data_IF_247147157873
#
_entry.id   IF_247147157873
#
_cell.length_a   1.000
_cell.length_b   1.000
_cell.length_c   1.000
_cell.angle_alpha   90.00
_cell.angle_beta   90.00
_cell.angle_gamma   90.00
#
_symmetry.space_group_name_H-M   'P 1'
#
loop_
_entity.id
_entity.type
_entity.pdbx_description
1 polymer ?
#
# COMPACT_ATOMS: atom_id res chain seq x y z
N UNK A 1 -15.46 88.21 -26.01
CA UNK A 1 -16.32 88.43 -25.02
C UNK A 1 -16.68 86.93 -24.12
N UNK A 2 -16.49 87.33 -22.99
CA UNK A 2 -16.44 86.70 -21.59
C UNK A 2 -16.03 85.55 -21.52
N UNK A 3 -15.15 85.04 -20.82
CA UNK A 3 -14.71 85.26 -19.45
C UNK A 3 -15.73 84.71 -18.33
N UNK A 4 -15.53 83.30 -17.71
CA UNK A 4 -15.17 82.99 -16.73
C UNK A 4 -15.36 82.06 -16.29
N UNK A 5 -14.39 81.28 -15.52
CA UNK A 5 -14.08 80.14 -14.65
C UNK A 5 -14.48 80.07 -13.63
N UNK A 6 -14.94 79.58 -12.87
CA UNK A 6 -14.08 79.04 -11.11
C UNK A 6 -13.72 77.59 -11.01
N UNK A 7 -12.88 78.28 -9.60
CA UNK A 7 -12.28 77.93 -8.79
C UNK A 7 -12.60 76.68 -8.10
N UNK A 8 -11.09 76.17 -7.88
CA UNK A 8 -10.47 75.16 -7.47
C UNK A 8 -10.87 75.50 -5.96
N UNK A 9 -11.84 74.14 -5.06
CA UNK A 9 -11.99 73.22 -3.93
C UNK A 9 -10.95 71.88 -3.67
N UNK A 10 -10.24 71.83 -3.12
CA UNK A 10 -9.09 70.85 -2.38
C UNK A 10 -10.04 70.54 -1.70
N UNK A 11 -10.43 69.00 -1.99
CA UNK A 11 -10.73 68.63 -0.53
C UNK A 11 -10.25 67.00 -0.80
N UNK A 12 -8.78 67.67 0.64
CA UNK A 12 -8.63 66.60 0.75
C UNK A 12 -9.19 65.68 2.29
N UNK A 13 -9.63 64.15 1.14
CA UNK A 13 -10.05 63.63 2.66
C UNK A 13 -9.18 62.26 2.49
N UNK A 14 -8.29 62.59 3.58
CA UNK A 14 -7.54 61.12 3.71
C UNK A 14 -8.83 60.19 4.39
N UNK A 15 -8.60 59.23 3.72
CA UNK A 15 -9.39 57.65 4.15
C UNK A 15 -8.11 56.43 4.25
N UNK A 16 -7.98 56.54 5.30
CA UNK A 16 -7.11 55.50 5.80
C UNK A 16 -8.53 54.15 5.96
N UNK A 17 -7.70 53.54 4.51
CA UNK A 17 -8.66 52.08 4.49
C UNK A 17 -7.90 51.58 5.46
N UNK A 18 -7.79 51.01 6.94
CA UNK A 18 -7.33 49.97 7.43
C UNK A 18 -7.99 48.52 6.89
N UNK A 19 -6.82 48.08 5.95
CA UNK A 19 -7.29 46.64 5.37
C UNK A 19 -6.94 45.83 6.52
N UNK A 20 -8.05 45.63 7.23
CA UNK A 20 -8.12 44.27 8.49
C UNK A 20 -7.91 43.20 7.30
N UNK A 21 -6.27 42.38 7.30
CA UNK A 21 -6.31 41.09 6.58
C UNK A 21 -6.97 40.50 7.86
N UNK A 22 -8.28 40.18 7.47
CA UNK A 22 -8.43 39.01 8.56
C UNK A 22 -7.54 37.71 7.98
N UNK A 23 -6.53 37.08 8.67
CA UNK A 23 -6.27 36.15 8.91
C UNK A 23 -7.23 35.05 8.79
N UNK A 24 -7.79 34.60 7.60
CA UNK A 24 -8.70 33.54 7.76
C UNK A 24 -7.44 32.22 8.30
N UNK A 25 -7.39 32.34 9.20
CA UNK A 25 -6.28 30.20 9.84
C UNK A 25 -7.98 29.99 9.37
N UNK A 26 -7.33 29.47 8.46
CA UNK A 26 -7.89 27.87 8.14
C UNK A 26 -7.88 27.10 8.98
N UNK A 27 -8.66 26.47 9.89
CA UNK A 27 -8.26 25.30 10.75
C UNK A 27 -7.58 24.29 10.14
N UNK A 28 -6.37 23.62 10.22
CA UNK A 28 -6.16 22.80 9.57
C UNK A 28 -6.89 21.27 10.14
N UNK A 29 -7.73 20.95 9.03
CA UNK A 29 -8.72 19.93 9.64
C UNK A 29 -7.57 18.40 10.18
N UNK A 30 -7.32 19.07 11.94
CA UNK A 30 -7.38 17.91 12.66
C UNK A 30 -7.80 17.08 12.90
N UNK A 31 -7.65 15.67 11.91
CA UNK A 31 -8.18 14.70 12.12
C UNK A 31 -8.60 14.06 13.69
N UNK A 32 -9.73 14.18 14.77
CA UNK A 32 -9.01 13.57 15.88
C UNK A 32 -9.72 12.12 16.21
N UNK A 33 -8.27 11.88 16.29
CA UNK A 33 -8.15 10.08 16.59
C UNK A 33 -8.14 9.77 18.16
N UNK A 34 -9.41 9.25 18.22
CA UNK A 34 -9.66 8.61 19.48
C UNK A 34 -9.62 7.17 19.91
N UNK A 35 -8.36 6.67 20.63
CA UNK A 35 -8.14 5.35 20.67
C UNK A 35 -8.59 5.23 21.67
N UNK A 36 -9.71 3.78 21.16
CA UNK A 36 -10.78 3.08 22.66
C UNK A 36 -10.07 1.11 22.67
N UNK A 37 -11.18 0.92 23.93
CA UNK A 37 -10.58 -0.21 23.75
C UNK A 37 -11.88 -1.19 24.49
N UNK A 38 -12.01 -1.86 23.86
CA UNK A 38 -13.50 -2.44 24.62
C UNK A 38 -13.25 -4.01 25.45
N UNK A 39 -14.45 -3.94 26.32
CA UNK A 39 -14.53 -5.08 27.35
C UNK A 39 -13.97 -6.25 26.71
N UNK A 40 -13.87 -6.94 24.94
CA UNK A 40 -13.13 -7.91 25.00
C UNK A 40 -11.62 -7.65 24.72
N UNK A 41 -10.99 -6.36 25.00
CA UNK A 41 -9.73 -6.23 24.98
C UNK A 41 -9.04 -5.84 23.57
N UNK A 42 -10.28 -5.42 22.60
CA UNK A 42 -9.65 -5.37 21.41
C UNK A 42 -9.47 -3.78 21.61
N UNK A 43 -8.11 -3.35 20.89
CA UNK A 43 -7.74 -1.91 20.55
C UNK A 43 -8.43 -1.27 19.45
N UNK A 44 -9.00 -0.05 19.08
CA UNK A 44 -9.39 0.49 17.92
C UNK A 44 -8.96 2.41 17.81
N UNK A 45 -8.65 2.57 16.86
CA UNK A 45 -8.68 3.73 16.94
C UNK A 45 -10.45 4.71 15.80
N UNK A 46 -11.06 5.36 16.58
CA UNK A 46 -12.14 5.81 15.81
C UNK A 46 -11.80 7.57 15.50
N UNK A 47 -12.77 7.75 14.21
CA UNK A 47 -12.94 8.81 13.88
C UNK A 47 -14.09 9.35 13.95
N UNK A 48 -15.04 10.09 14.53
CA UNK A 48 -16.07 10.62 14.37
C UNK A 48 -16.53 11.33 13.32
N UNK A 49 -16.90 11.29 12.32
CA UNK A 49 -17.63 11.79 11.08
C UNK A 49 -19.23 11.84 10.86
N UNK A 50 -20.10 12.61 11.10
CA UNK A 50 -21.03 12.92 10.93
C UNK A 50 -21.68 13.55 9.67
N UNK A 51 -21.06 14.17 8.66
CA UNK A 51 -21.28 14.79 7.76
C UNK A 51 -21.70 13.93 6.66
N UNK A 52 -22.05 12.52 6.93
CA UNK A 52 -23.18 11.34 6.00
C UNK A 52 -23.07 10.22 6.98
N UNK A 53 -24.25 9.85 6.62
CA UNK A 53 -24.75 8.69 7.63
C UNK A 53 -23.97 7.61 7.36
N UNK A 54 -22.77 7.05 7.09
CA UNK A 54 -21.96 6.07 6.80
C UNK A 54 -20.82 5.63 7.71
N UNK A 55 -20.49 4.36 7.77
CA UNK A 55 -19.58 3.99 8.94
C UNK A 55 -18.87 3.19 7.99
N UNK A 56 -17.35 3.51 8.45
CA UNK A 56 -16.31 3.10 7.77
C UNK A 56 -15.57 1.69 8.32
N UNK A 57 -15.37 0.65 8.59
CA UNK A 57 -14.45 0.03 9.41
C UNK A 57 -13.10 -0.70 8.06
N UNK A 58 -11.93 -0.69 8.81
CA UNK A 58 -11.06 -0.94 7.69
C UNK A 58 -10.10 -1.98 9.51
N UNK A 59 -9.69 -3.57 8.88
CA UNK A 59 -9.23 -4.01 9.71
C UNK A 59 -8.05 -4.85 9.19
N UNK A 60 -7.08 -5.33 9.88
CA UNK A 60 -6.26 -6.16 9.40
C UNK A 60 -5.89 -7.16 10.82
N UNK A 61 -5.65 -8.24 10.78
CA UNK A 61 -4.83 -9.70 11.20
C UNK A 61 -3.15 -9.80 10.85
N UNK A 62 -2.29 -9.90 11.79
CA UNK A 62 -1.21 -10.39 11.00
C UNK A 62 -1.33 -11.04 10.82
N UNK A 63 -0.75 -12.19 9.81
CA UNK A 63 -0.48 -13.46 9.17
C UNK A 63 -0.91 -13.21 7.92
N UNK A 64 0.04 -13.56 6.93
CA UNK A 64 -0.56 -13.28 5.39
C UNK A 64 -0.18 -14.81 4.34
N UNK A 65 -0.03 -14.63 3.37
CA UNK A 65 0.55 -15.80 2.42
C UNK A 65 2.24 -16.09 2.56
N UNK A 66 2.83 -15.48 3.09
CA UNK A 66 3.91 -15.76 3.34
C UNK A 66 3.82 -16.98 5.01
N UNK A 67 2.78 -16.99 5.19
CA UNK A 67 2.60 -18.29 6.22
C UNK A 67 1.77 -19.68 5.82
N UNK A 68 1.63 -19.67 4.76
CA UNK A 68 1.07 -20.56 3.79
C UNK A 68 2.26 -22.09 3.47
N UNK A 69 1.85 -23.20 4.00
CA UNK A 69 2.40 -24.18 3.76
C UNK A 69 2.80 -24.51 2.43
N UNK A 70 4.26 -24.92 2.19
CA UNK A 70 4.54 -25.66 1.11
C UNK A 70 3.97 -26.74 0.81
N UNK A 71 4.04 -26.15 -1.17
CA UNK A 71 2.86 -26.86 -1.74
C UNK A 71 1.27 -26.40 -1.46
N UNK A 72 1.37 -25.48 -1.02
CA UNK A 72 -0.15 -24.70 -0.76
C UNK A 72 -0.34 -23.54 -0.68
N UNK A 73 0.67 -22.78 -1.65
CA UNK A 73 0.83 -21.70 -1.99
C UNK A 73 -0.24 -20.98 -2.66
N UNK A 74 -0.87 -19.95 -1.81
CA UNK A 74 -2.57 -18.93 -2.55
C UNK A 74 -3.38 -19.70 -1.51
N UNK A 75 -3.45 -20.42 -0.06
CA UNK A 75 -4.01 -21.01 0.73
C UNK A 75 -5.03 -19.91 1.55
N UNK A 76 -4.13 -18.71 2.27
CA UNK A 76 -4.38 -17.14 2.33
C UNK A 76 -5.21 -16.81 1.25
N UNK A 77 -5.03 -16.97 0.45
CA UNK A 77 -5.50 -15.95 -0.88
C UNK A 77 -7.37 -16.42 -1.22
N UNK A 78 -7.01 -17.95 -1.41
CA UNK A 78 -8.30 -18.65 -1.41
C UNK A 78 -9.16 -18.30 0.14
N UNK A 79 -8.76 -18.94 0.91
CA UNK A 79 -9.50 -18.47 2.40
C UNK A 79 -10.54 -17.17 2.20
N UNK A 80 -9.33 -16.40 2.09
CA UNK A 80 -9.90 -14.27 1.80
C UNK A 80 -11.24 -14.64 1.28
N UNK A 81 -11.23 -15.06 0.03
CA UNK A 81 -11.93 -14.78 -1.29
C UNK A 81 -13.33 -15.90 -0.95
N UNK A 82 -12.99 -16.75 0.37
CA UNK A 82 -14.34 -17.61 0.25
C UNK A 82 -15.26 -16.93 1.40
N UNK A 83 -14.41 -16.23 2.28
CA UNK A 83 -15.74 -15.70 2.96
C UNK A 83 -16.47 -14.34 3.19
N UNK A 84 -17.09 -14.17 1.95
CA UNK A 84 -18.21 -13.44 1.36
C UNK A 84 -18.67 -14.53 0.75
N UNK A 85 -18.61 -15.84 0.44
CA UNK A 85 -18.92 -17.12 -0.42
C UNK A 85 -20.24 -17.59 0.42
N UNK A 86 -20.17 -17.26 1.36
CA UNK A 86 -21.60 -17.64 2.16
C UNK A 86 -21.33 -17.53 3.22
N UNK A 87 -22.22 -17.58 4.64
CA UNK A 87 -21.47 -17.64 6.05
C UNK A 87 -23.04 -17.69 6.58
N UNK A 88 -22.95 -18.65 8.06
CA UNK A 88 -24.07 -18.90 9.01
C UNK A 88 -25.08 -19.53 8.14
N UNK A 89 -26.44 -19.01 8.16
CA UNK A 89 -27.08 -19.83 7.09
C UNK A 89 -27.60 -19.53 6.37
N UNK A 90 -26.86 -18.41 5.68
CA UNK A 90 -26.49 -17.85 4.10
C UNK A 90 -25.88 -18.55 3.38
N UNK A 91 -26.25 -19.05 2.21
CA UNK A 91 -25.11 -19.45 1.24
C UNK A 91 -24.99 -18.05 0.28
N UNK A 92 -24.11 -18.96 -0.35
CA UNK A 92 -23.23 -17.25 -1.74
C UNK A 92 -24.67 -16.05 -1.97
N UNK A 93 -25.41 -16.38 -2.68
CA UNK A 93 -26.55 -15.94 -3.45
C UNK A 93 -26.91 -15.14 -2.52
N UNK A 94 -27.88 -16.18 -1.19
CA UNK A 94 -28.36 -15.33 0.17
C UNK A 94 -27.06 -14.26 0.97
N UNK A 95 -26.37 -14.51 0.94
CA UNK A 95 -25.14 -13.74 1.91
C UNK A 95 -25.31 -12.23 0.86
N UNK A 96 -24.96 -12.30 -0.39
CA UNK A 96 -24.98 -11.05 -1.33
C UNK A 96 -26.15 -10.76 -1.44
N UNK A 97 -27.03 -11.47 -1.24
CA UNK A 97 -28.57 -10.72 -1.61
C UNK A 97 -28.46 -9.59 -0.38
N UNK A 98 -28.32 -10.45 0.92
CA UNK A 98 -28.41 -10.14 2.79
C UNK A 98 -27.37 -8.63 2.32
N UNK A 99 -26.58 -8.31 1.94
CA UNK A 99 -25.37 -7.49 1.84
C UNK A 99 -26.04 -6.43 0.71
N UNK A 100 -26.57 -6.59 -0.21
CA UNK A 100 -27.05 -5.39 -1.01
C UNK A 100 -28.69 -4.93 -0.87
N UNK A 101 -29.67 -5.92 0.32
CA UNK A 101 -30.95 -5.44 1.25
C UNK A 101 -30.01 -3.82 1.95
N UNK A 102 -29.25 -4.53 2.57
CA UNK A 102 -28.80 -3.31 3.57
C UNK A 102 -27.18 -2.85 2.82
N UNK A 103 -27.36 -2.31 1.71
CA UNK A 103 -26.38 -1.05 0.86
C UNK A 103 -24.89 -1.82 1.89
N UNK A 104 -24.88 -2.61 2.49
CA UNK A 104 -23.32 -2.73 3.23
C UNK A 104 -22.52 -3.66 2.15
N UNK A 105 -21.15 -3.38 2.11
CA UNK A 105 -19.61 -3.50 1.60
C UNK A 105 -18.70 -4.02 2.23
N UNK A 106 -18.57 -5.83 2.36
CA UNK A 106 -17.44 -6.54 2.54
C UNK A 106 -16.53 -6.58 2.09
N UNK A 107 -15.20 -6.29 2.36
CA UNK A 107 -14.23 -6.86 1.28
C UNK A 107 -13.09 -7.76 2.22
N UNK A 108 -12.43 -8.41 1.52
CA UNK A 108 -11.27 -9.38 2.50
C UNK A 108 -10.43 -9.16 1.27
N UNK A 109 -9.07 -9.23 1.63
CA UNK A 109 -7.61 -9.66 1.15
C UNK A 109 -6.54 -10.04 1.64
N UNK A 110 -5.79 -10.26 1.32
CA UNK A 110 -4.45 -11.30 1.60
C UNK A 110 -3.36 -10.22 0.83
N UNK A 111 -2.34 -9.85 1.97
CA UNK A 111 -0.67 -9.63 1.20
C UNK A 111 0.21 -10.51 2.00
N UNK A 112 1.37 -9.90 1.50
CA UNK A 112 2.24 -11.47 2.05
C UNK A 112 2.39 -11.38 3.56
N UNK A 113 1.91 -10.18 4.69
CA UNK A 113 2.40 -10.16 5.50
C UNK A 113 1.24 -10.11 6.63
N UNK A 114 0.17 -10.19 6.04
CA UNK A 114 -1.58 -9.95 6.82
C UNK A 114 -2.39 -10.07 6.09
N UNK A 115 -4.08 -10.45 6.79
CA UNK A 115 -4.67 -10.34 6.32
C UNK A 115 -5.65 -9.20 6.57
N UNK A 116 -6.12 -8.36 5.77
CA UNK A 116 -7.40 -7.46 5.79
C UNK A 116 -8.24 -7.30 5.28
N UNK A 117 -9.37 -6.39 5.96
CA UNK A 117 -10.86 -6.31 5.73
C UNK A 117 -11.29 -5.23 5.87
N UNK A 118 -12.58 -4.64 5.35
CA UNK A 118 -13.19 -3.35 5.35
C UNK A 118 -14.34 -3.86 5.66
N UNK A 119 -15.59 -3.12 6.06
CA UNK A 119 -16.70 -2.91 6.06
C UNK A 119 -17.29 -1.52 5.87
N UNK A 120 -18.18 -1.53 5.03
CA UNK A 120 -18.80 -0.18 4.99
C UNK A 120 -20.26 -0.32 4.67
N UNK A 121 -21.08 0.77 5.64
CA UNK A 121 -22.51 0.27 5.88
C UNK A 121 -22.65 1.56 6.17
N UNK A 122 -24.60 2.03 6.01
CA UNK A 122 -25.48 2.62 6.61
C UNK A 122 -25.33 2.60 7.88
N UNK A 123 -25.60 3.56 8.72
CA UNK A 123 -25.79 3.86 9.38
C UNK A 123 -26.85 2.98 10.29
N UNK A 124 -28.21 2.94 9.60
CA UNK A 124 -29.80 2.72 9.74
C UNK A 124 -29.13 1.13 10.26
N UNK A 125 -28.18 0.51 9.74
CA UNK A 125 -28.27 -1.02 9.01
C UNK A 125 -26.83 -1.39 9.90
N UNK A 126 -26.17 -0.75 10.17
CA UNK A 126 -25.09 -0.86 11.04
C UNK A 126 -24.87 -2.44 11.78
N UNK A 127 -26.01 -2.73 12.58
CA UNK A 127 -25.79 -3.91 13.27
C UNK A 127 -25.75 -4.86 12.30
N UNK A 128 -27.21 -5.20 11.22
CA UNK A 128 -27.33 -5.95 10.42
C UNK A 128 -25.73 -6.27 9.77
N UNK A 129 -24.91 -5.49 9.67
CA UNK A 129 -23.92 -5.32 8.72
C UNK A 129 -22.83 -5.85 9.20
N UNK A 130 -22.29 -5.47 10.69
CA UNK A 130 -22.08 -6.13 11.82
C UNK A 130 -21.80 -7.59 11.69
N UNK A 131 -23.43 -8.07 11.94
CA UNK A 131 -24.23 -9.81 12.00
C UNK A 131 -23.10 -10.11 10.23
N UNK A 132 -23.17 -9.11 9.54
CA UNK A 132 -23.08 -10.20 8.39
C UNK A 132 -21.45 -10.58 8.61
N UNK A 133 -20.34 -9.55 8.86
CA UNK A 133 -19.10 -9.66 9.06
C UNK A 133 -18.89 -10.79 10.34
N UNK A 134 -19.45 -10.54 11.48
CA UNK A 134 -19.38 -11.71 12.13
C UNK A 134 -19.36 -13.14 11.62
N UNK A 135 -20.07 -13.52 11.28
CA UNK A 135 -20.53 -14.99 10.29
C UNK A 135 -19.41 -14.98 9.57
N UNK A 136 -19.19 -14.08 8.35
CA UNK A 136 -18.15 -14.38 7.72
C UNK A 136 -16.66 -14.96 8.42
N UNK A 137 -16.54 -13.95 9.49
CA UNK A 137 -15.36 -14.50 10.14
C UNK A 137 -15.04 -15.70 11.14
N UNK A 138 -16.45 -16.18 11.86
CA UNK A 138 -16.33 -17.05 12.44
C UNK A 138 -17.16 -18.33 11.75
N UNK A 139 -17.76 -18.54 10.69
CA UNK A 139 -18.78 -19.66 10.69
C UNK A 139 -18.75 -19.30 9.02
N UNK A 140 -17.78 -19.16 8.18
CA UNK A 140 -17.71 -19.34 7.02
C UNK A 140 -18.19 -20.74 6.45
N UNK A 141 -19.22 -20.72 5.42
CA UNK A 141 -19.85 -21.98 4.77
C UNK A 141 -18.64 -22.88 3.78
N UNK A 142 -17.95 -22.61 3.08
CA UNK A 142 -16.71 -22.93 2.34
C UNK A 142 -17.70 -23.89 1.65
N UNK A 143 -18.42 -23.88 0.81
CA UNK A 143 -19.35 -24.58 0.31
C UNK A 143 -18.68 -25.24 -1.29
N UNK A 144 -18.34 -26.81 -1.30
CA UNK A 144 -18.12 -26.99 -2.55
C UNK A 144 -18.29 -26.61 -3.49
N UNK A 145 -19.06 -25.95 -4.34
CA UNK A 145 -19.29 -25.12 -5.03
C UNK A 145 -18.71 -23.76 -5.36
N UNK A 146 -18.76 -23.00 -4.23
CA UNK A 146 -17.66 -22.09 -3.63
C UNK A 146 -16.34 -22.44 -4.24
N UNK A 147 -16.15 -23.27 -4.02
CA UNK A 147 -14.58 -23.44 -3.43
C UNK A 147 -14.01 -23.88 -4.82
N UNK A 148 -14.76 -24.98 -5.51
CA UNK A 148 -14.52 -25.41 -7.01
C UNK A 148 -14.34 -24.04 -7.91
N UNK A 149 -15.40 -23.15 -7.56
CA UNK A 149 -15.60 -21.98 -8.75
C UNK A 149 -14.52 -21.17 -8.12
N UNK A 150 -13.85 -20.58 -7.15
CA UNK A 150 -13.02 -20.14 -6.95
C UNK A 150 -11.43 -20.64 -7.46
N UNK A 151 -11.20 -22.08 -7.01
CA UNK A 151 -10.51 -22.80 -7.18
C UNK A 151 -9.89 -22.52 -8.98
N UNK A 152 -10.78 -23.00 -9.97
CA UNK A 152 -11.05 -22.83 -11.00
C UNK A 152 -10.49 -21.15 -11.58
N UNK A 153 -10.77 -20.20 -10.82
CA UNK A 153 -11.34 -18.99 -11.11
C UNK A 153 -9.19 -18.60 -11.13
N UNK A 154 -8.72 -18.83 -9.93
CA UNK A 154 -7.79 -18.72 -9.31
C UNK A 154 -6.15 -19.04 -9.97
N UNK A 155 -6.70 -20.39 -10.81
CA UNK A 155 -6.14 -21.63 -11.52
C UNK A 155 -6.19 -20.73 -13.13
N UNK A 156 -6.87 -20.39 -13.28
CA UNK A 156 -7.17 -19.37 -14.81
C UNK A 156 -6.44 -17.93 -14.92
N UNK A 157 -6.17 -17.22 -13.27
CA UNK A 157 -5.53 -16.17 -13.05
C UNK A 157 -4.43 -16.62 -13.33
N UNK A 158 -3.67 -17.70 -12.45
CA UNK A 158 -2.14 -17.70 -12.60
C UNK A 158 -1.84 -17.98 -14.13
N UNK A 159 -2.10 -18.61 -14.42
CA UNK A 159 -2.33 -19.16 -15.89
C UNK A 159 -1.94 -18.10 -16.64
N UNK A 160 -3.05 -17.21 -16.85
CA UNK A 160 -2.73 -15.68 -17.49
C UNK A 160 -1.50 -14.76 -16.90
N UNK A 161 -1.43 -14.89 -15.63
CA UNK A 161 -0.17 -13.96 -14.98
C UNK A 161 1.34 -14.55 -15.37
N UNK A 162 1.43 -16.10 -15.46
CA UNK A 162 2.24 -16.66 -16.08
C UNK A 162 2.82 -16.49 -17.63
N UNK A 163 1.77 -15.60 -18.83
CA UNK A 163 2.02 -15.21 -19.67
C UNK A 163 2.48 -13.75 -20.08
N UNK A 164 2.14 -12.96 -18.58
CA UNK A 164 2.52 -11.50 -18.44
C UNK A 164 3.67 -11.25 -18.05
N UNK A 165 4.75 -10.30 -19.08
CA UNK A 165 6.29 -10.42 -18.47
C UNK A 165 6.55 -9.32 -17.44
N UNK A 166 5.54 -9.23 -16.89
CA UNK A 166 5.59 -7.99 -15.73
C UNK A 166 5.42 -8.98 -14.39
N UNK A 167 4.31 -9.88 -14.29
CA UNK A 167 4.34 -11.16 -13.36
C UNK A 167 5.42 -11.91 -13.29
N UNK A 168 5.98 -12.40 -14.26
CA UNK A 168 7.27 -13.39 -14.48
C UNK A 168 8.42 -12.71 -13.90
N UNK A 169 8.85 -11.46 -14.17
CA UNK A 169 9.85 -10.31 -13.69
C UNK A 169 9.37 -10.40 -12.45
N UNK A 170 8.64 -10.04 -11.79
CA UNK A 170 8.16 -9.51 -10.38
C UNK A 170 8.49 -10.56 -9.67
N UNK A 171 7.64 -12.38 -10.12
CA UNK A 171 8.10 -13.74 -9.11
C UNK A 171 9.73 -13.92 -9.52
N UNK A 172 10.30 -13.58 -10.50
CA UNK A 172 11.80 -13.69 -10.77
C UNK A 172 12.92 -13.33 -10.03
N UNK A 173 12.61 -11.86 -9.84
CA UNK A 173 12.83 -10.92 -8.93
C UNK A 173 12.57 -11.35 -7.36
N UNK A 174 11.89 -11.86 -6.72
CA UNK A 174 11.40 -11.36 -5.44
C UNK A 174 12.31 -13.01 -4.96
N UNK A 175 11.92 -13.91 -5.79
CA UNK A 175 12.96 -15.07 -5.72
C UNK A 175 13.78 -15.27 -5.63
N UNK A 176 14.70 -14.61 -6.48
CA UNK A 176 16.15 -13.88 -6.48
C UNK A 176 16.55 -13.12 -5.40
N UNK A 177 15.74 -12.23 -4.82
CA UNK A 177 16.08 -11.78 -3.96
C UNK A 177 15.98 -11.95 -2.38
N UNK A 178 14.64 -12.75 -2.39
CA UNK A 178 14.16 -13.26 -1.28
C UNK A 178 14.92 -15.16 -0.79
N UNK A 179 15.39 -15.70 -1.92
CA UNK A 179 15.80 -17.17 -2.02
C UNK A 179 14.98 -17.81 -1.52
N UNK A 180 14.87 -18.60 -0.47
CA UNK A 180 14.26 -19.94 0.48
C UNK A 180 12.85 -19.14 1.30
N UNK A 181 13.72 -17.84 1.47
CA UNK A 181 13.07 -17.08 2.50
C UNK A 181 10.73 -16.97 2.12
N UNK A 182 10.16 -17.18 2.73
CA UNK A 182 8.91 -16.95 2.55
C UNK A 182 8.38 -15.82 1.73
N UNK A 183 8.98 -14.97 1.33
CA UNK A 183 8.55 -13.99 0.38
C UNK A 183 9.63 -14.25 -0.65
N UNK A 184 10.40 -15.00 -1.41
CA UNK A 184 10.44 -15.41 -2.38
C UNK A 184 9.62 -16.29 -2.60
N UNK A 185 8.20 -17.15 -2.19
CA UNK A 185 7.37 -17.64 -2.78
C UNK A 185 6.05 -16.73 -3.27
N UNK A 186 5.20 -17.35 -4.42
CA UNK A 186 4.11 -16.48 -4.98
C UNK A 186 3.26 -15.89 -4.25
N UNK A 187 3.03 -14.82 -3.90
CA UNK A 187 2.09 -14.49 -3.13
C UNK A 187 0.18 -14.89 -3.21
N UNK A 188 0.16 -14.65 -4.77
CA UNK A 188 -1.01 -15.08 -5.27
C UNK A 188 -1.18 -16.40 -5.63
N UNK A 189 0.19 -17.31 -5.10
CA UNK A 189 -0.58 -19.13 -4.97
C UNK A 189 0.43 -19.36 -6.39
N UNK A 190 0.41 -20.41 -6.27
CA UNK A 190 1.14 -21.76 -7.66
C UNK A 190 -0.46 -22.28 -8.12
N UNK A 191 -0.19 -22.78 -9.34
CA UNK A 191 -1.35 -23.54 -10.27
C UNK A 191 -1.44 -25.11 -9.15
N UNK A 192 0.13 -25.63 -8.73
CA UNK A 192 -0.26 -26.95 -8.21
C UNK A 192 -0.53 -26.39 -6.59
N UNK A 193 -0.25 -25.54 -5.55
CA UNK A 193 -1.06 -25.04 -4.50
C UNK A 193 -2.32 -24.86 -4.59
N UNK A 194 -2.92 -23.97 -5.24
CA UNK A 194 -4.55 -23.98 -5.16
C UNK A 194 -5.01 -25.30 -5.80
N UNK A 195 -4.67 -26.29 -6.27
CA UNK A 195 -5.32 -27.38 -7.04
C UNK A 195 -4.63 -28.78 -5.70
N UNK A 196 -4.24 -28.27 -4.81
CA UNK A 196 -4.10 -29.21 -3.91
C UNK A 196 -4.45 -28.75 -2.40
N UNK A 197 -5.28 -27.71 -2.15
CA UNK A 197 -5.56 -27.29 -1.10
C UNK A 197 -7.36 -27.37 -1.12
N UNK A 198 -7.34 -28.12 0.25
CA UNK A 198 -8.46 -29.10 0.93
C UNK A 198 -9.48 -27.99 1.42
N UNK A 199 -10.51 -28.67 1.70
CA UNK A 199 -11.94 -28.09 2.56
C UNK A 199 -11.22 -27.86 4.17
N UNK A 200 -10.53 -29.14 4.26
CA UNK A 200 -9.84 -29.01 5.78
C UNK A 200 -8.97 -28.07 5.88
N UNK A 201 -7.92 -27.80 5.10
CA UNK A 201 -6.85 -27.05 5.21
C UNK A 201 -7.65 -25.06 5.18
N UNK A 202 -8.48 -25.10 4.55
CA UNK A 202 -8.87 -23.70 4.76
C UNK A 202 -10.14 -23.58 5.69
N UNK A 203 -10.78 -24.63 6.32
CA UNK A 203 -10.68 -24.30 7.68
C UNK A 203 -10.13 -24.36 9.20
N UNK A 204 -8.56 -25.08 8.83
CA UNK A 204 -8.11 -24.82 9.39
C UNK A 204 -7.34 -23.57 9.62
N UNK A 205 -7.22 -22.98 8.06
CA UNK A 205 -6.82 -21.45 7.97
C UNK A 205 -7.41 -20.62 8.46
N UNK A 206 -9.12 -20.67 8.57
CA UNK A 206 -9.75 -19.19 9.41
C UNK A 206 -9.66 -19.78 10.58
N UNK A 207 -9.51 -21.00 11.15
CA UNK A 207 -9.10 -20.54 12.82
C UNK A 207 -8.20 -20.29 13.10
N UNK A 208 -6.87 -20.50 12.33
CA UNK A 208 -5.74 -20.17 12.59
C UNK A 208 -5.29 -18.48 12.54
N UNK A 209 -6.33 -17.99 11.65
CA UNK A 209 -5.74 -16.42 10.81
C UNK A 209 -6.34 -15.39 12.21
N UNK A 210 -7.58 -16.04 12.60
CA UNK A 210 -8.20 -14.99 13.28
C UNK A 210 -7.99 -14.99 14.58
N UNK A 211 -7.38 -13.93 15.62
CA UNK A 211 -7.17 -14.14 16.78
C UNK A 211 -7.06 -12.36 17.02
N UNK A 212 -7.47 -11.79 18.51
CA UNK A 212 -7.96 -10.61 18.95
C UNK A 212 -6.33 -9.82 19.05
N UNK A 213 -5.47 -10.56 19.20
CA UNK A 213 -3.51 -10.17 19.91
C UNK A 213 -3.70 -9.70 18.50
N UNK A 214 -3.88 -9.89 17.68
CA UNK A 214 -3.65 -9.76 16.00
C UNK A 214 -4.36 -8.49 15.08
N UNK A 215 -5.35 -8.41 16.19
CA UNK A 215 -6.56 -7.56 15.32
C UNK A 215 -5.68 -5.55 15.18
N UNK A 216 -5.50 -4.97 14.14
CA UNK A 216 -5.61 -3.72 14.29
C UNK A 216 -7.10 -3.24 13.50
N UNK A 217 -7.67 -2.15 14.33
CA UNK A 217 -9.09 -1.99 13.51
C UNK A 217 -8.90 -0.36 13.90
N UNK A 218 -9.30 0.10 12.28
CA UNK A 218 -9.97 1.71 12.82
C UNK A 218 -11.25 2.04 12.20
N UNK A 219 -11.63 2.93 12.70
CA UNK A 219 -12.91 3.26 12.52
C UNK A 219 -13.41 4.75 12.12
N UNK A 220 -13.96 5.17 10.80
CA UNK A 220 -14.97 6.56 10.68
C UNK A 220 -16.06 6.58 10.19
N UNK A 221 -16.61 7.56 11.00
CA UNK A 221 -17.94 7.67 10.67
C UNK A 221 -19.54 8.07 11.31
N UNK A 222 -20.43 8.11 11.16
CA UNK A 222 -21.04 8.48 11.88
C UNK A 222 -21.77 7.97 12.78
N UNK A 223 -21.23 7.48 14.13
CA UNK A 223 -20.99 6.41 15.15
C UNK A 223 -20.06 7.15 16.32
N UNK A 224 -20.91 6.67 17.72
CA UNK A 224 -20.54 7.39 18.84
C UNK A 224 -19.49 6.39 19.72
N UNK A 225 -18.67 6.54 20.38
CA UNK A 225 -17.80 5.79 21.04
C UNK A 225 -18.37 4.40 21.92
N UNK A 226 -19.29 4.81 22.31
CA UNK A 226 -20.12 3.82 23.27
C UNK A 226 -20.81 2.50 22.27
N UNK A 227 -21.46 2.79 20.99
CA UNK A 227 -22.13 2.77 20.29
C UNK A 227 -20.91 1.37 19.22
N UNK A 228 -19.41 2.08 18.63
CA UNK A 228 -18.76 1.61 17.85
C UNK A 228 -18.08 0.64 18.98
N UNK A 229 -17.80 0.61 20.52
CA UNK A 229 -17.52 -0.37 21.21
C UNK A 229 -18.24 -1.29 21.60
N UNK A 230 -19.41 -1.58 21.25
CA UNK A 230 -20.63 -2.67 21.26
C UNK A 230 -20.62 -3.53 20.24
N UNK A 231 -20.06 -2.20 18.66
CA UNK A 231 -20.27 -3.47 17.69
C UNK A 231 -19.16 -3.99 17.50
N UNK A 232 -17.75 -3.26 17.89
CA UNK A 232 -16.96 -3.84 17.19
C UNK A 232 -16.71 -5.55 18.17
N UNK A 233 -16.91 -5.50 19.68
CA UNK A 233 -17.26 -6.76 20.64
C UNK A 233 -18.50 -7.39 19.91
N UNK A 234 -19.37 -7.23 19.24
CA UNK A 234 -19.82 -8.05 18.35
C UNK A 234 -19.47 -8.59 17.47
N UNK A 235 -18.28 -7.95 16.64
CA UNK A 235 -18.10 -8.63 15.16
C UNK A 235 -16.81 -9.88 15.77
N UNK A 236 -15.87 -9.40 16.90
CA UNK A 236 -15.01 -9.24 16.88
C UNK A 236 -14.80 -10.51 18.49
N UNK A 237 -15.74 -9.91 19.17
CA UNK A 237 -15.31 -10.19 20.69
C UNK A 237 -15.44 -12.14 20.76
N UNK A 238 -16.11 -12.78 20.11
CA UNK A 238 -15.98 -14.66 20.06
C UNK A 238 -14.76 -15.15 19.18
N UNK A 239 -14.16 -14.12 18.51
CA UNK A 239 -12.70 -14.73 18.43
C UNK A 239 -11.67 -14.86 19.46
N UNK A 240 -10.50 -16.19 19.17
CA UNK A 240 -9.77 -16.64 19.95
C UNK A 240 -8.65 -15.25 20.67
N UNK A 241 -8.78 -15.41 21.59
CA UNK A 241 -7.67 -14.24 22.46
C UNK A 241 -6.40 -14.35 21.60
N UNK A 242 -5.50 -15.40 21.18
CA UNK A 242 -4.32 -15.76 20.62
C UNK A 242 -4.96 -17.03 19.89
N UNK A 243 -3.95 -17.58 18.52
CA UNK A 243 -3.61 -18.55 18.23
C UNK A 243 -2.13 -18.78 17.76
N UNK A 244 -1.42 -18.50 18.34
CA UNK A 244 -0.09 -18.69 18.44
C UNK A 244 0.63 -17.68 17.45
N UNK A 245 1.80 -18.27 17.53
CA UNK A 245 2.81 -16.60 16.66
C UNK A 245 2.29 -16.99 15.00
N UNK A 246 2.19 -15.24 14.82
CA UNK A 246 2.37 -15.52 13.18
C UNK A 246 3.84 -15.01 12.60
N UNK A 247 4.73 -15.60 13.15
CA UNK A 247 5.90 -15.37 12.35
C UNK A 247 6.25 -15.52 11.68
N UNK A 248 7.44 -15.01 10.84
CA UNK A 248 7.51 -14.69 9.63
C UNK A 248 9.37 -14.81 9.92
N UNK A 249 10.09 -15.68 9.21
CA UNK A 249 11.55 -15.46 10.00
C UNK A 249 12.00 -14.57 9.52
N UNK A 250 13.08 -13.81 10.06
CA UNK A 250 13.78 -12.69 9.74
C UNK A 250 14.72 -13.13 8.42
N UNK A 251 14.56 -11.86 7.65
CA UNK A 251 15.03 -11.47 6.54
C UNK A 251 16.14 -11.06 6.40
N UNK A 252 17.67 -11.53 6.21
CA UNK A 252 18.76 -10.94 5.63
C UNK A 252 19.21 -10.95 4.45
N UNK A 253 19.72 -9.89 3.84
CA UNK A 253 20.21 -9.47 2.51
C UNK A 253 21.21 -10.53 2.07
N UNK A 254 21.15 -10.98 0.99
CA UNK A 254 22.15 -11.27 0.10
C UNK A 254 23.68 -11.16 -0.02
N UNK A 255 24.45 -11.53 0.25
CA UNK A 255 25.88 -10.89 -0.36
C UNK A 255 26.22 -9.99 -1.76
N UNK A 256 26.73 -8.44 -1.22
CA UNK A 256 26.51 -8.33 -2.93
C UNK A 256 27.69 -8.81 -3.24
N UNK A 257 27.29 -8.23 -4.83
CA UNK A 257 28.37 -9.04 -6.04
C UNK A 257 28.75 -7.40 -6.24
N UNK A 258 30.10 -7.67 -7.49
CA UNK A 258 30.42 -6.62 -8.40
C UNK A 258 29.59 -6.53 -9.71
N UNK A 259 28.89 -5.22 -9.26
CA UNK A 259 27.57 -4.48 -10.86
C UNK A 259 26.37 -5.51 -10.43
N UNK A 260 26.23 -6.25 -9.51
CA UNK A 260 25.21 -6.65 -8.69
C UNK A 260 24.56 -8.43 -9.85
N UNK A 261 23.30 -8.63 -9.66
CA UNK A 261 23.28 -9.77 -10.18
C UNK A 261 22.05 -9.54 -11.28
N UNK A 262 22.11 -10.32 -12.91
CA UNK A 262 20.91 -9.95 -13.52
C UNK A 262 20.55 -11.31 -13.99
N UNK A 263 19.31 -11.69 -14.31
CA UNK A 263 18.74 -12.63 -14.39
C UNK A 263 17.93 -12.63 -16.05
N UNK A 264 17.63 -13.50 -16.70
CA UNK A 264 17.03 -13.27 -18.17
C UNK A 264 16.01 -14.26 -18.29
N UNK A 265 14.70 -14.18 -18.68
CA UNK A 265 13.62 -14.83 -18.73
C UNK A 265 13.78 -14.40 -20.34
N UNK A 266 13.79 -15.27 -21.51
CA UNK A 266 13.41 -15.44 -22.75
C UNK A 266 11.80 -15.45 -22.85
N UNK A 267 11.34 -14.84 -23.11
CA UNK A 267 10.11 -14.73 -23.77
C UNK A 267 9.83 -14.55 -25.64
N UNK A 268 9.01 -14.61 -25.86
CA UNK A 268 8.67 -14.13 -27.61
C UNK A 268 7.58 -13.21 -27.35
N UNK A 269 8.26 -12.02 -26.83
CA UNK A 269 6.83 -10.65 -26.66
C UNK A 269 7.52 -9.48 -27.24
N UNK A 270 6.81 -8.47 -27.89
CA UNK A 270 7.55 -7.24 -28.43
C UNK A 270 8.34 -6.62 -27.61
N UNK A 271 7.72 -6.64 -26.23
CA UNK A 271 8.87 -5.54 -24.88
C UNK A 271 9.37 -6.71 -23.92
N UNK A 272 10.16 -6.05 -23.62
CA UNK A 272 10.78 -6.53 -22.16
C UNK A 272 10.23 -5.41 -21.06
N UNK A 273 10.51 -6.33 -20.02
CA UNK A 273 10.14 -5.78 -18.60
C UNK A 273 11.43 -5.36 -17.87
N UNK A 274 11.76 -4.72 -17.81
CA UNK A 274 13.21 -4.92 -16.37
C UNK A 274 12.85 -4.08 -15.14
N UNK A 275 13.26 -5.23 -13.93
CA UNK A 275 12.90 -4.86 -12.27
C UNK A 275 14.42 -4.73 -12.23
N UNK A 276 14.92 -3.70 -11.17
CA UNK A 276 16.15 -3.99 -10.44
C UNK A 276 15.44 -3.43 -9.25
N UNK A 277 15.86 -4.39 -8.00
CA UNK A 277 15.92 -4.39 -6.88
C UNK A 277 17.04 -4.14 -5.96
N UNK A 278 16.86 -3.42 -4.72
CA UNK A 278 17.94 -3.78 -4.18
C UNK A 278 17.23 -3.37 -2.43
N UNK A 279 18.20 -3.87 -1.42
CA UNK A 279 17.36 -3.74 -0.18
C UNK A 279 17.14 -1.81 0.59
N UNK A 280 16.65 -1.52 1.36
CA UNK A 280 16.45 -0.42 1.28
C UNK A 280 15.70 -0.48 3.21
N UNK A 281 14.54 0.47 3.77
CA UNK A 281 14.49 0.31 4.71
C UNK A 281 13.08 -0.02 4.87
N UNK A 282 13.01 -0.22 6.09
CA UNK A 282 11.63 -0.52 6.90
C UNK A 282 10.69 0.39 7.20
N UNK A 283 9.82 0.42 7.43
CA UNK A 283 8.66 1.41 7.74
C UNK A 283 8.80 2.16 8.85
N UNK A 284 9.11 1.69 9.66
CA UNK A 284 9.79 1.69 11.17
C UNK A 284 11.33 2.33 11.22
N UNK A 285 12.01 2.52 9.81
CA UNK A 285 13.31 3.48 10.32
C UNK A 285 13.15 4.57 10.20
N UNK A 286 13.98 5.62 10.69
CA UNK A 286 14.25 6.91 11.62
C UNK A 286 14.21 7.83 10.18
N UNK A 287 14.89 7.36 9.01
CA UNK A 287 15.07 7.63 7.34
C UNK A 287 14.55 7.80 6.95
N UNK A 288 13.19 6.62 6.85
CA UNK A 288 11.99 6.74 6.26
C UNK A 288 11.52 8.27 5.63
N UNK A 289 10.86 9.27 6.07
CA UNK A 289 11.28 10.19 5.01
C UNK A 289 11.69 11.10 4.52
N UNK A 290 13.18 10.38 4.61
CA UNK A 290 14.40 11.12 3.39
C UNK A 290 14.45 9.75 2.72
N UNK A 291 14.10 8.86 2.88
CA UNK A 291 14.20 7.62 2.00
C UNK A 291 12.91 8.25 0.71
N UNK A 292 11.91 8.41 1.47
CA UNK A 292 10.56 8.77 1.24
C UNK A 292 11.19 10.16 -0.16
N UNK A 293 11.78 10.99 0.08
CA UNK A 293 12.03 12.19 -0.60
C UNK A 293 13.31 11.92 -1.90
N UNK A 294 13.93 10.76 -1.32
CA UNK A 294 14.75 10.40 -2.24
C UNK A 294 13.72 9.57 -3.30
N UNK A 295 13.48 8.45 -2.90
CA UNK A 295 12.58 7.83 -4.15
C UNK A 295 11.29 9.02 -4.84
N UNK A 296 10.81 9.61 -4.25
CA UNK A 296 9.94 10.57 -4.80
C UNK A 296 10.53 11.39 -6.13
N UNK A 297 12.27 11.77 -5.43
CA UNK A 297 12.38 12.32 -6.67
C UNK A 297 13.26 11.61 -7.97
N UNK A 298 13.39 10.02 -7.62
CA UNK A 298 14.09 9.45 -8.07
C UNK A 298 13.03 8.72 -9.55
N UNK A 299 11.99 8.65 -9.11
CA UNK A 299 10.80 7.70 -9.87
C UNK A 299 9.48 7.53 -9.60
N UNK A 300 9.44 7.91 -7.81
CA UNK A 300 8.06 7.66 -7.84
C UNK A 300 7.20 9.00 -7.40
N UNK A 301 7.67 10.60 -7.95
CA UNK A 301 6.75 11.33 -8.35
C UNK A 301 6.19 11.54 -9.51
N UNK A 302 5.95 10.16 -10.46
CA UNK A 302 5.19 10.06 -11.67
C UNK A 302 6.12 11.05 -12.51
N UNK A 303 5.44 12.03 -13.86
CA UNK A 303 6.29 12.53 -14.60
C UNK A 303 7.40 13.97 -14.60
N UNK A 304 7.37 13.47 -12.82
CA UNK A 304 8.58 14.82 -12.42
C UNK A 304 9.73 14.21 -11.83
N UNK A 305 9.35 12.58 -12.13
CA UNK A 305 10.99 11.68 -11.60
C UNK A 305 11.70 11.88 -12.68
N UNK A 306 13.07 11.98 -11.96
CA UNK A 306 14.30 11.85 -12.74
C UNK A 306 14.03 10.27 -13.24
N UNK A 307 13.87 9.18 -13.35
CA UNK A 307 13.87 8.15 -14.53
C UNK A 307 12.79 8.34 -15.34
N UNK A 308 11.93 8.84 -14.95
CA UNK A 308 10.53 9.23 -15.86
C UNK A 308 11.32 10.27 -17.29
N UNK A 309 11.69 11.45 -16.50
CA UNK A 309 12.20 12.71 -17.64
C UNK A 309 14.17 11.94 -18.42
N UNK A 310 14.45 10.90 -17.68
CA UNK A 310 15.60 10.26 -18.54
C UNK A 310 15.59 9.42 -19.24
N UNK A 311 14.19 8.37 -19.10
CA UNK A 311 14.18 7.66 -19.91
C UNK A 311 12.94 7.69 -21.07
N UNK A 312 12.14 8.45 -21.02
CA UNK A 312 11.00 8.94 -21.61
C UNK A 312 11.01 10.08 -22.07
N UNK A 313 11.29 11.16 -21.51
CA UNK A 313 11.22 12.43 -22.47
C UNK A 313 12.19 12.93 -22.40
N UNK A 314 13.69 12.73 -22.60
CA UNK A 314 14.60 12.97 -23.46
C UNK A 314 15.18 11.95 -24.03
N UNK A 315 14.88 10.56 -23.70
CA UNK A 315 15.28 9.38 -24.89
C UNK A 315 14.13 9.14 -25.59
N UNK A 316 13.19 8.77 -25.21
CA UNK A 316 11.87 8.33 -25.90
C UNK A 316 11.64 6.98 -25.74
N UNK A 317 12.96 6.26 -24.92
CA UNK A 317 13.25 4.67 -24.85
C UNK A 317 11.87 3.66 -24.64
N UNK A 318 11.08 4.51 -23.30
CA UNK A 318 10.09 3.85 -22.71
C UNK A 318 8.59 4.53 -22.45
N UNK A 319 8.00 4.07 -22.65
CA UNK A 319 6.26 4.67 -21.71
C UNK A 319 6.39 5.39 -20.57
N UNK A 320 7.29 4.24 -19.78
CA UNK A 320 7.52 5.01 -18.35
C UNK A 320 8.48 4.06 -17.36
N UNK A 321 9.37 4.80 -16.92
CA UNK A 321 10.39 4.40 -15.85
C UNK A 321 10.10 5.00 -14.56
N UNK A 322 10.00 3.99 -13.43
CA UNK A 322 9.43 4.06 -12.15
C UNK A 322 10.46 3.67 -10.75
N UNK A 323 10.36 4.10 -9.71
CA UNK A 323 11.09 3.68 -8.56
C UNK A 323 9.91 3.51 -7.36
N UNK A 324 9.85 2.37 -6.76
CA UNK A 324 9.14 2.42 -5.51
C UNK A 324 10.07 2.02 -4.42
N UNK A 325 9.43 2.11 -2.85
CA UNK A 325 9.79 1.63 -1.64
C UNK A 325 8.71 0.05 -1.38
N UNK A 326 9.12 -0.61 -1.30
CA UNK A 326 8.45 -1.98 -1.02
C UNK A 326 9.11 -2.20 0.42
N UNK A 327 7.75 -2.36 1.19
CA UNK A 327 7.76 -2.34 3.08
C UNK A 327 7.41 -3.60 3.16
N UNK A 328 7.76 -4.77 3.74
CA UNK A 328 7.51 -5.77 4.18
C UNK A 328 7.90 -6.46 5.58
N UNK A 329 7.51 -6.54 6.66
CA UNK A 329 7.65 -6.50 7.98
C UNK A 329 8.76 -7.11 8.45
N UNK A 330 9.34 -7.70 7.77
CA UNK A 330 10.79 -8.36 8.04
C UNK A 330 11.70 -7.55 6.75
N UNK A 331 11.59 -7.42 5.91
CA UNK A 331 12.53 -6.29 4.92
C UNK A 331 12.04 -4.53 4.22
N UNK A 332 12.64 -4.50 3.71
CA UNK A 332 12.59 -3.48 2.54
C UNK A 332 13.11 -3.23 1.07
N UNK A 333 12.70 -2.82 0.12
CA UNK A 333 13.12 -3.12 -0.60
C UNK A 333 13.23 -1.57 -1.89
N UNK A 334 13.82 -0.84 -2.38
CA UNK A 334 13.56 -0.35 -3.45
C UNK A 334 13.73 -1.18 -4.65
N UNK A 335 12.54 -0.54 -5.68
CA UNK A 335 12.23 -1.09 -6.69
C UNK A 335 12.38 0.01 -7.84
N UNK A 336 13.24 -0.28 -8.86
CA UNK A 336 12.90 0.14 -10.14
C UNK A 336 12.80 -0.63 -11.38
N UNK A 337 12.03 0.31 -11.79
CA UNK A 337 10.96 -0.63 -12.79
C UNK A 337 10.87 0.02 -14.28
N UNK A 338 11.11 -0.56 -15.65
CA UNK A 338 11.02 -0.04 -17.00
C UNK A 338 10.48 -1.55 -18.19
N UNK A 339 9.37 -0.91 -18.56
CA UNK A 339 8.67 -1.87 -20.08
C UNK A 339 9.21 -1.00 -21.63
N UNK A 340 9.54 -1.89 -21.82
CA UNK A 340 10.33 -1.01 -23.17
C UNK A 340 10.40 -2.19 -24.79
N UNK A 341 10.84 -1.40 -25.33
CA UNK A 341 11.12 -2.41 -26.66
C UNK A 341 12.15 -3.39 -26.34
N UNK A 342 12.56 -4.11 -27.06
CA UNK A 342 13.56 -5.76 -26.48
C UNK A 342 14.92 -5.09 -26.86
N UNK A 343 15.00 -3.94 -27.97
CA UNK A 343 16.14 -3.52 -28.43
C UNK A 343 16.18 -2.57 -27.63
N UNK A 344 15.40 -1.62 -27.10
CA UNK A 344 15.84 -0.52 -25.95
C UNK A 344 16.52 -0.36 -24.99
N UNK A 345 15.84 -2.10 -24.19
CA UNK A 345 15.93 -2.27 -22.77
C UNK A 345 17.56 -2.53 -21.99
N UNK A 346 18.66 -2.81 -22.30
CA UNK A 346 19.71 -2.46 -22.21
C UNK A 346 20.56 -0.94 -22.04
N UNK A 347 19.30 -0.15 -23.08
CA UNK A 347 20.07 1.31 -22.76
C UNK A 347 19.38 1.73 -21.94
N UNK A 348 18.07 1.27 -21.20
CA UNK A 348 17.00 1.75 -20.39
C UNK A 348 17.03 1.31 -18.94
N UNK A 349 17.79 0.25 -18.85
CA UNK A 349 18.58 -0.22 -17.81
C UNK A 349 19.80 0.54 -17.15
N UNK A 350 20.83 0.52 -18.23
CA UNK A 350 21.87 1.07 -17.98
C UNK A 350 21.35 3.05 -17.61
N UNK A 351 20.60 3.41 -18.07
CA UNK A 351 20.10 4.80 -17.81
C UNK A 351 19.86 4.85 -16.50
N UNK A 352 18.80 3.98 -16.02
CA UNK A 352 18.43 3.51 -14.66
C UNK A 352 19.39 3.49 -13.79
N UNK A 353 20.29 2.32 -13.93
CA UNK A 353 21.62 2.34 -13.29
C UNK A 353 22.75 3.79 -12.64
N UNK A 354 22.55 4.61 -13.48
CA UNK A 354 23.37 5.68 -13.96
C UNK A 354 22.59 6.78 -12.89
N UNK A 355 21.31 6.44 -12.94
CA UNK A 355 20.48 8.00 -12.36
C UNK A 355 20.55 7.33 -10.34
N UNK A 356 20.39 5.81 -10.53
CA UNK A 356 20.83 5.30 -9.18
C UNK A 356 22.35 5.66 -8.16
N UNK A 357 23.07 5.45 -9.63
CA UNK A 357 24.82 5.81 -9.05
C UNK A 357 25.00 7.59 -8.79
N UNK A 358 24.37 8.35 -9.74
CA UNK A 358 23.91 9.96 -9.65
C UNK A 358 23.28 10.19 -8.25
N UNK A 359 21.94 9.90 -8.06
CA UNK A 359 21.36 9.56 -6.97
C UNK A 359 22.38 9.74 -5.33
N UNK A 360 23.17 8.74 -5.67
CA UNK A 360 24.11 7.72 -4.57
C UNK A 360 25.17 8.88 -4.24
N UNK A 361 25.64 9.36 -5.52
CA UNK A 361 27.22 10.46 -4.99
C UNK A 361 26.70 11.58 -5.09
N UNK A 362 25.61 12.48 -5.85
CA UNK A 362 24.96 13.66 -5.43
C UNK A 362 24.13 13.93 -4.89
N UNK A 363 23.46 13.30 -4.64
CA UNK A 363 22.24 13.44 -3.81
C UNK A 363 21.17 14.15 -5.04
N UNK A 364 20.20 15.11 -4.28
CA UNK A 364 19.33 15.64 -4.79
C UNK A 364 19.55 17.56 -5.42
N UNK A 365 19.15 18.30 -5.68
CA UNK A 365 18.88 19.78 -5.98
C UNK A 365 18.19 19.91 -4.97
N UNK A 366 18.84 21.33 -4.60
CA UNK A 366 17.57 22.42 -3.47
C UNK A 366 15.94 22.13 -4.10
N UNK A 367 16.14 23.01 -5.43
CA UNK A 367 14.40 22.94 -5.69
C UNK A 367 14.12 21.21 -5.96
N UNK A 368 14.67 20.28 -6.36
CA UNK A 368 14.37 18.93 -6.22
C UNK A 368 13.74 18.71 -4.52
N UNK A 369 14.40 19.27 -3.63
CA UNK A 369 13.49 19.11 -2.31
C UNK A 369 12.78 19.64 -1.36
N UNK A 370 12.53 20.72 -2.10
CA UNK A 370 11.45 21.81 -2.22
C UNK A 370 9.95 21.54 -2.60
N UNK A 371 10.40 21.00 -4.39
CA UNK A 371 9.10 19.99 -4.83
C UNK A 371 8.42 19.18 -4.20
N UNK A 372 9.31 18.26 -3.85
CA UNK A 372 9.17 16.86 -3.26
C UNK A 372 8.28 16.76 -1.99
N UNK A 373 8.97 18.28 -0.76
CA UNK A 373 8.17 18.20 0.08
C UNK A 373 6.92 19.14 0.04
N UNK A 374 6.67 19.76 -1.12
CA UNK A 374 5.35 20.77 -1.14
C UNK A 374 4.73 19.39 -1.57
N UNK A 375 5.32 18.51 -2.48
CA UNK A 375 4.12 17.79 -3.18
C UNK A 375 3.61 16.58 -1.92
N UNK A 376 4.46 16.41 -1.36
CA UNK A 376 4.25 15.36 -0.27
C UNK A 376 3.61 15.26 0.63
N UNK A 377 3.32 17.04 1.07
CA UNK A 377 2.43 17.46 2.21
C UNK A 377 1.21 17.73 1.65
N UNK A 378 0.85 18.09 0.32
CA UNK A 378 -0.14 18.44 -0.24
C UNK A 378 -1.04 16.90 -0.67
N UNK A 379 0.07 15.87 -0.78
CA UNK A 379 -0.61 14.98 -1.27
C UNK A 379 -1.47 14.32 -0.49
N UNK A 380 -1.19 14.26 0.94
CA UNK A 380 -1.73 13.69 2.14
C UNK A 380 -3.42 13.91 1.85
N UNK A 381 -3.87 15.41 1.67
CA UNK A 381 -5.11 15.69 1.77
C UNK A 381 -6.29 15.48 0.82
N UNK A 382 -5.56 15.14 -0.41
CA UNK A 382 -5.82 14.19 -1.56
C UNK A 382 -6.74 12.32 -1.04
N UNK A 383 -6.00 12.01 -0.21
CA UNK A 383 -6.26 11.04 0.50
C UNK A 383 -7.32 11.00 1.24
N UNK A 384 -7.97 12.02 1.86
CA UNK A 384 -8.70 12.27 3.26
C UNK A 384 -9.96 12.89 2.37
N UNK A 385 -10.29 12.11 1.24
CA UNK A 385 -11.56 12.35 -0.14
C UNK A 385 -12.80 11.66 1.24
N UNK A 386 -12.63 10.43 1.77
CA UNK A 386 -13.60 9.38 2.59
C UNK A 386 -13.50 8.80 3.44
N UNK A 387 -14.44 8.35 3.95
CA UNK A 387 -14.25 7.63 5.32
C UNK A 387 -13.85 6.49 5.00
N UNK A 388 -13.76 5.84 3.88
CA UNK A 388 -13.04 5.10 3.75
C UNK A 388 -11.64 4.85 3.56
N UNK A 389 -10.88 5.60 2.66
CA UNK A 389 -10.04 6.23 2.39
C UNK A 389 -9.17 6.68 3.78
N UNK A 390 -9.93 7.33 4.66
CA UNK A 390 -9.26 7.77 6.10
C UNK A 390 -9.16 6.53 6.75
N UNK A 391 -10.63 5.71 7.04
CA UNK A 391 -9.91 4.51 8.03
C UNK A 391 -9.24 3.46 7.48
N UNK A 392 -8.67 3.52 6.18
CA UNK A 392 -7.71 3.36 5.79
C UNK A 392 -6.03 3.23 5.87
N UNK A 393 -6.27 4.43 6.04
CA UNK A 393 -5.09 5.48 6.53
C UNK A 393 -4.82 4.99 8.03
N UNK A 394 -5.64 5.26 8.61
CA UNK A 394 -5.47 4.91 10.29
C UNK A 394 -5.41 3.76 10.49
N UNK A 395 -5.44 2.74 9.58
CA UNK A 395 -4.78 1.37 9.55
C UNK A 395 -3.70 1.12 9.36
N UNK A 396 -3.34 1.55 8.02
CA UNK A 396 -1.90 1.69 7.30
C UNK A 396 -0.99 2.35 8.73
N UNK A 397 -1.33 3.40 9.67
CA UNK A 397 -0.54 3.75 10.34
C UNK A 397 -0.65 2.68 11.81
N UNK A 398 -1.63 2.10 12.05
CA UNK A 398 -1.30 1.34 13.10
C UNK A 398 -0.93 -0.02 12.77
N UNK A 399 -0.77 -0.32 11.55
CA UNK A 399 -0.22 -1.65 10.81
C UNK A 399 1.84 -1.32 10.71
N UNK A 400 1.55 -0.36 10.06
CA UNK A 400 2.96 0.58 10.48
C UNK A 400 3.74 0.81 11.63
N UNK A 401 2.88 0.52 12.82
CA UNK A 401 3.50 1.42 13.99
C UNK A 401 3.64 2.32 14.65
N UNK A 402 2.95 3.44 14.38
CA UNK A 402 2.88 4.68 14.54
C UNK A 402 2.25 5.17 15.47
N UNK A 403 2.23 6.46 15.56
CA UNK A 403 1.47 6.58 16.61
C UNK A 403 0.04 7.62 16.08
N UNK A 404 -1.18 7.58 17.20
CA UNK A 404 -2.05 8.72 16.65
C UNK A 404 -1.75 9.83 16.23
N UNK A 405 -0.98 11.04 17.04
CA UNK A 405 -0.52 12.30 16.55
C UNK A 405 0.15 12.47 14.88
N UNK A 406 1.03 10.72 14.96
CA UNK A 406 2.00 10.72 13.57
C UNK A 406 1.65 11.85 12.50
N UNK A 407 -0.16 11.97 12.07
CA UNK A 407 -0.76 12.19 11.05
C UNK A 407 -0.66 14.40 10.96
N UNK A 408 -0.38 14.56 12.46
CA UNK A 408 -0.11 15.93 12.74
C UNK A 408 1.10 16.00 12.66
N UNK A 409 2.00 15.50 13.08
CA UNK A 409 3.68 15.61 13.06
C UNK A 409 4.22 15.03 11.65
N UNK A 410 3.28 14.62 10.66
CA UNK A 410 4.16 14.12 9.53
C UNK A 410 4.86 15.04 8.71
N UNK A 411 3.79 16.54 8.59
CA UNK A 411 4.38 17.58 8.11
C UNK A 411 5.66 18.44 8.47
N UNK A 412 5.65 17.97 9.95
CA UNK A 412 7.14 18.19 10.22
C UNK A 412 8.33 17.59 10.20
N UNK A 413 7.80 16.34 10.38
CA UNK A 413 9.15 15.18 10.07
C UNK A 413 9.54 14.92 8.70
N UNK A 414 8.25 15.92 7.55
CA UNK A 414 9.04 15.99 6.38
C UNK A 414 9.65 17.70 6.01
N UNK A 415 9.55 18.51 6.73
CA UNK A 415 10.32 19.35 6.62
C UNK A 415 11.58 19.78 7.02
N UNK A 416 11.63 18.67 8.48
CA UNK A 416 12.84 18.63 8.24
C UNK A 416 14.03 17.79 7.93
N UNK A 417 13.59 17.36 7.08
CA UNK A 417 14.43 16.83 5.94
C UNK A 417 15.44 17.86 5.57
N UNK A 418 16.96 17.65 5.34
CA UNK A 418 17.31 17.82 4.98
C UNK A 418 18.23 17.27 3.37
N UNK A 419 19.00 18.48 2.37
CA UNK A 419 19.71 17.44 1.18
C UNK A 419 20.77 16.64 2.58
N UNK A 420 21.36 16.63 3.16
CA UNK A 420 22.33 16.06 3.65
C UNK A 420 22.08 14.48 4.37
N UNK A 421 20.64 14.64 4.35
CA UNK A 421 19.89 13.54 5.06
C UNK A 421 19.53 12.67 3.73
N UNK A 422 18.95 13.24 2.83
CA UNK A 422 18.93 12.61 1.10
C UNK A 422 19.92 12.09 0.78
N UNK A 423 20.87 12.62 0.75
CA UNK A 423 22.23 11.82 0.27
C UNK A 423 22.61 11.30 1.40
N UNK A 424 23.20 10.94 2.32
CA UNK A 424 22.93 10.20 3.46
C UNK A 424 22.57 8.81 3.35
N UNK A 425 20.79 8.67 3.26
CA UNK A 425 20.13 7.62 2.63
C UNK A 425 20.18 7.23 1.27
N UNK A 426 20.50 7.82 0.64
CA UNK A 426 20.92 7.19 -1.06
C UNK A 426 22.14 6.78 -0.81
N UNK A 427 23.39 7.07 -0.50
CA UNK A 427 24.87 6.41 -0.30
C UNK A 427 24.14 4.79 0.97
N UNK A 428 23.07 4.59 1.74
CA UNK A 428 22.60 3.90 2.12
C UNK A 428 22.12 2.59 1.84
N UNK A 429 21.34 2.95 0.52
CA UNK A 429 20.08 2.25 -0.17
C UNK A 429 20.45 2.05 -1.79
N UNK A 430 21.14 2.90 -1.85
CA UNK A 430 21.68 2.92 -3.35
C UNK A 430 22.70 1.78 -3.62
N UNK A 431 22.77 0.84 -3.30
CA UNK A 431 24.47 -0.19 -3.19
C UNK A 431 23.94 -0.75 -4.62
N UNK A 432 24.92 -0.34 -6.08
CA UNK A 432 25.02 -1.39 -6.92
C UNK A 432 25.21 -2.46 -6.96
N UNK A 433 26.12 -2.86 -6.21
CA UNK A 433 26.46 -4.01 -6.08
C UNK A 433 25.46 -5.12 -4.99
N UNK A 434 24.87 -4.77 -4.45
CA UNK A 434 23.54 -5.31 -4.24
C UNK A 434 22.04 -5.43 -4.88
N UNK A 435 22.26 -5.03 -6.14
CA UNK A 435 20.90 -5.20 -7.07
C UNK A 435 21.28 -6.71 -7.48
N UNK A 436 19.66 -6.98 -7.83
CA UNK A 436 19.01 -7.99 -8.47
C UNK A 436 18.32 -7.33 -9.64
N UNK A 437 18.80 -7.56 -10.58
CA UNK A 437 17.98 -7.17 -11.81
C UNK A 437 17.40 -8.47 -12.62
N UNK A 438 15.83 -8.45 -12.82
CA UNK A 438 15.15 -9.21 -13.98
C UNK A 438 14.59 -9.25 -14.91
N UNK A 439 14.66 -9.23 -15.88
CA UNK A 439 14.26 -8.72 -17.44
C UNK A 439 13.97 -10.31 -18.10
N UNK A 440 12.62 -9.94 -18.38
CA UNK A 440 11.64 -10.89 -18.93
C UNK A 440 11.14 -10.43 -20.59
N UNK A 441 11.39 -11.25 -21.35
CA UNK A 441 11.20 -10.44 -22.93
C UNK A 441 11.91 -11.37 -23.70
N UNK A 442 12.42 -10.57 -24.50
CA UNK A 442 13.36 -10.67 -26.18
C UNK A 442 14.94 -9.88 -25.65
N UNK A 443 15.14 -9.42 -24.77
CA UNK A 443 16.42 -8.44 -24.51
C UNK A 443 17.27 -8.60 -25.37
N UNK A 444 17.98 -7.30 -26.31
CA UNK A 444 19.21 -7.31 -26.96
C UNK A 444 19.82 -6.79 -25.87
N UNK A 445 20.97 -7.29 -26.00
CA UNK A 445 22.19 -6.26 -25.26
C UNK A 445 22.20 -6.23 -23.67
N UNK A 446 21.28 -7.40 -23.19
CA UNK A 446 21.48 -7.73 -21.70
C UNK A 446 21.98 -9.58 -21.58
N UNK A 447 22.88 -9.63 -20.80
CA UNK A 447 23.11 -10.55 -20.64
C UNK A 447 22.89 -11.08 -19.10
N UNK A 448 22.29 -12.37 -18.68
CA UNK A 448 22.42 -12.71 -17.45
C UNK A 448 23.85 -13.16 -16.89
N UNK A 449 23.95 -12.47 -15.90
CA UNK A 449 25.11 -12.83 -14.77
C UNK A 449 24.88 -13.94 -13.99
N UNK A 450 25.91 -14.98 -13.55
CA UNK A 450 25.83 -15.64 -12.82
C UNK A 450 26.38 -15.73 -11.00
#
# INVERSE_FOLDING_TARGET
MDARGPKRRRFILGGIVAMMAVLVTSPAFAIDIKTLTTPAGIKLWLVEDRTAPVIAISFSFEGGSAQDPAGKEGLAQLAASLLDQGAGPYDAAAFKGRQEDIAARLSFGVSVDRFSGSVRMLREYREQSIDLLRLALTEPRLDADSIQRLQRQFVSGLKQAEQSPGSVANRTLLKAVFGSHPYGRPADGTVAGIEAITVDDLRQQVKRQFARDRLRLAVVGDVTEAEIVALVDRAFGSLPATTGPADVPKWTPQASRPGGRTLVVAREVPQSVALIAMPSLKRDDPDWYAATIMNHVLGGGGFSGRLMNEVREKRGLAYGAYSRLSTYRQAGLLIASVGTANERVAESVKIIREQLALMATDGITEAELADAKTYLNGALALTLDSTKSIAGLLLSMQVDGLAPDHMTRRKELIDRVTLADVKRIAQRVLQLDATVTAVVGKPQGVTASE
#
